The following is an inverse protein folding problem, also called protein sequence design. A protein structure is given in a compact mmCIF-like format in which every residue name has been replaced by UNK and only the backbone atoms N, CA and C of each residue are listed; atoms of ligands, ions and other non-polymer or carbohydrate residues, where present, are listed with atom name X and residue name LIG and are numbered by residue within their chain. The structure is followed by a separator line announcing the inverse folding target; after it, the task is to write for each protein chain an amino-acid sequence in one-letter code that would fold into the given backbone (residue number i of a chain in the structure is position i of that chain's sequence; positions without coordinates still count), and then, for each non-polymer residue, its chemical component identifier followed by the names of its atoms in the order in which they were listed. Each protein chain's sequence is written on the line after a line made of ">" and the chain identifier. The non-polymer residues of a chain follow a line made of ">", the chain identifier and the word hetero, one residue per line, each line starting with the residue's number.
data_IF_371556371222
#
_entry.id   IF_371556371222
#
_cell.length_a   1.000
_cell.length_b   1.000
_cell.length_c   1.000
_cell.angle_alpha   90.00
_cell.angle_beta   90.00
_cell.angle_gamma   90.00
#
_symmetry.space_group_name_H-M   'P 1'
#
loop_
_entity.id
_entity.type
_entity.pdbx_description
1 polymer ?
#
# COMPACT_ATOMS: atom_id res chain seq x y z
N UNK A 1 -10.46 37.83 -12.13
CA UNK A 1 -10.22 37.70 -14.02
C UNK A 1 -8.77 36.74 -14.04
N UNK A 2 -8.68 35.25 -14.23
CA UNK A 2 -7.45 35.05 -15.43
C UNK A 2 -6.31 35.33 -14.30
N UNK A 3 -5.97 34.00 -14.09
CA UNK A 3 -5.03 32.37 -14.73
C UNK A 3 -4.45 31.80 -13.64
N UNK A 4 -4.97 30.50 -13.44
CA UNK A 4 -5.25 29.32 -14.17
C UNK A 4 -3.85 28.75 -14.81
N UNK A 5 -2.86 28.56 -14.39
CA UNK A 5 -2.22 27.34 -14.69
C UNK A 5 -1.38 27.54 -13.83
N UNK A 6 -0.92 25.89 -13.79
CA UNK A 6 0.55 25.18 -13.21
C UNK A 6 -0.45 24.58 -11.84
N UNK A 7 -1.90 24.06 -11.92
CA UNK A 7 -1.95 22.43 -11.32
C UNK A 7 -2.77 21.34 -12.23
N UNK A 8 -2.23 20.98 -13.51
CA UNK A 8 -2.78 20.50 -14.09
C UNK A 8 -2.07 19.58 -14.88
N UNK A 9 -1.00 19.33 -14.54
CA UNK A 9 0.16 18.74 -14.43
C UNK A 9 0.66 17.32 -13.83
N UNK A 10 0.34 17.88 -12.56
CA UNK A 10 0.58 16.34 -11.27
C UNK A 10 -0.99 15.39 -11.71
N UNK A 11 -2.14 15.34 -12.35
CA UNK A 11 -3.02 14.92 -12.69
C UNK A 11 -2.52 13.96 -13.63
N UNK A 12 -1.86 13.97 -14.19
CA UNK A 12 -1.37 13.13 -15.27
C UNK A 12 -0.81 12.35 -14.81
N UNK A 13 0.12 11.82 -14.32
CA UNK A 13 0.94 11.09 -13.32
C UNK A 13 0.31 10.16 -12.66
N UNK A 14 -1.04 10.21 -12.30
CA UNK A 14 -1.77 9.40 -11.35
C UNK A 14 -2.68 8.29 -12.35
N UNK A 15 -2.28 8.55 -13.78
CA UNK A 15 -3.61 7.77 -14.41
C UNK A 15 -3.19 6.41 -15.18
N UNK A 16 -1.70 6.25 -15.37
CA UNK A 16 -0.82 5.44 -15.52
C UNK A 16 -0.33 4.21 -14.71
N UNK A 17 -0.27 4.34 -13.46
CA UNK A 17 -0.47 3.39 -13.02
C UNK A 17 -1.27 2.22 -12.45
N UNK A 18 -1.17 0.86 -13.02
CA UNK A 18 -2.29 0.18 -12.67
C UNK A 18 -2.55 -0.17 -11.68
N UNK A 19 -3.47 -1.27 -11.03
CA UNK A 19 -3.63 -1.49 -9.43
C UNK A 19 -2.34 -1.93 -8.57
N UNK A 20 -1.80 -2.61 -9.59
CA UNK A 20 -0.10 -2.42 -9.01
C UNK A 20 0.95 -1.34 -8.79
N UNK A 21 0.96 -0.70 -9.34
CA UNK A 21 1.59 0.60 -9.50
C UNK A 21 1.15 1.50 -8.39
N UNK A 22 -0.44 1.48 -7.96
CA UNK A 22 -0.92 2.19 -6.49
C UNK A 22 -0.31 1.59 -5.33
N UNK A 23 -0.46 -0.03 -5.10
CA UNK A 23 0.04 -1.29 -3.94
C UNK A 23 1.51 -0.83 -4.04
N UNK A 24 2.53 -0.85 -5.47
CA UNK A 24 3.85 -0.79 -5.12
C UNK A 24 4.39 0.68 -4.20
N UNK A 25 3.67 1.82 -4.69
CA UNK A 25 4.00 3.31 -3.99
C UNK A 25 3.63 3.14 -2.97
N UNK A 26 1.88 2.66 -2.37
CA UNK A 26 2.12 2.76 -1.03
C UNK A 26 2.77 1.77 -0.14
N UNK A 27 3.32 0.84 -0.50
CA UNK A 27 4.46 0.47 0.31
C UNK A 27 5.17 0.69 0.49
N UNK A 28 6.30 1.09 -0.73
CA UNK A 28 7.23 1.86 -0.66
C UNK A 28 7.18 2.91 0.15
N UNK A 29 6.10 3.91 0.18
CA UNK A 29 5.83 4.75 1.00
C UNK A 29 5.62 4.64 2.49
N UNK A 30 5.28 3.53 3.08
CA UNK A 30 5.00 2.97 4.96
C UNK A 30 6.19 2.49 4.70
N UNK A 31 6.97 1.54 3.51
CA UNK A 31 8.36 1.22 4.30
C UNK A 31 9.42 2.56 4.65
N UNK A 32 9.13 3.19 3.89
CA UNK A 32 9.69 4.38 3.66
C UNK A 32 10.29 5.64 4.92
N UNK A 33 8.84 5.45 6.25
CA UNK A 33 8.50 5.61 6.98
C UNK A 33 9.23 4.93 8.33
N UNK A 34 10.00 4.28 8.09
CA UNK A 34 10.77 3.18 8.28
C UNK A 34 12.40 3.59 8.96
N UNK A 35 12.98 4.43 9.64
CA UNK A 35 14.04 5.18 9.02
C UNK A 35 15.58 4.37 9.15
N UNK A 36 14.72 2.97 9.71
CA UNK A 36 16.35 1.68 9.61
C UNK A 36 16.22 0.47 9.09
N UNK A 37 15.10 0.71 7.81
CA UNK A 37 15.13 -0.06 6.85
C UNK A 37 16.00 0.41 5.32
N UNK A 38 16.69 -0.63 5.06
CA UNK A 38 17.78 -0.29 4.27
C UNK A 38 17.05 -0.32 2.47
N UNK A 39 17.04 -0.02 1.27
CA UNK A 39 16.47 0.31 0.25
C UNK A 39 16.58 -1.00 0.06
N UNK A 40 17.68 -1.93 0.01
CA UNK A 40 17.49 -3.45 -0.41
C UNK A 40 16.30 -4.36 0.55
N UNK A 41 16.33 -3.76 1.59
CA UNK A 41 15.49 -4.65 2.60
C UNK A 41 13.42 -4.19 2.36
N UNK A 42 13.71 -2.94 2.18
CA UNK A 42 11.90 -1.99 1.62
C UNK A 42 11.86 -2.86 0.28
N UNK A 43 12.32 -3.26 -1.05
CA UNK A 43 11.98 -3.79 -1.85
C UNK A 43 12.51 -5.00 -2.14
N UNK A 44 12.77 -5.62 -1.22
CA UNK A 44 12.24 -7.17 -0.86
C UNK A 44 11.14 -7.33 0.06
N UNK A 45 11.19 -6.52 0.65
CA UNK A 45 9.38 -6.29 1.51
C UNK A 45 8.23 -6.13 0.86
N UNK A 46 8.25 -4.96 -0.11
CA UNK A 46 6.99 -5.15 -1.01
C UNK A 46 7.30 -5.88 -2.59
N UNK A 47 8.52 -6.56 -2.76
CA UNK A 47 8.25 -7.96 -3.71
C UNK A 47 7.47 -8.95 -2.98
N UNK A 48 7.86 -8.82 -1.63
CA UNK A 48 7.12 -10.36 -1.01
C UNK A 48 5.46 -10.17 -0.69
N UNK A 49 5.27 -9.18 -0.14
CA UNK A 49 4.10 -8.48 -0.01
C UNK A 49 3.39 -8.76 -1.41
N UNK A 50 3.54 -7.87 -2.44
CA UNK A 50 3.33 -8.18 -4.16
C UNK A 50 2.70 -10.00 -4.29
N UNK A 51 4.00 -10.21 -4.23
CA UNK A 51 3.75 -11.82 -4.41
C UNK A 51 2.83 -12.52 -3.88
N UNK A 52 2.51 -12.47 -1.73
CA UNK A 52 1.51 -13.22 -1.51
C UNK A 52 0.17 -12.17 -1.38
N UNK A 53 0.07 -11.34 -1.49
CA UNK A 53 -0.72 -10.63 -2.04
C UNK A 53 -1.27 -10.92 -3.66
N UNK A 54 -0.98 -11.60 -4.64
CA UNK A 54 -1.25 -11.70 -5.71
C UNK A 54 -3.06 -11.81 -6.21
N UNK A 55 -3.02 -12.83 -4.90
CA UNK A 55 -4.85 -13.15 -5.13
C UNK A 55 -5.84 -11.95 -4.93
N UNK A 56 -5.57 -11.08 -4.21
CA UNK A 56 -6.11 -9.46 -4.14
C UNK A 56 -6.87 -9.25 -5.71
N UNK A 57 -8.33 -8.79 -5.98
CA UNK A 57 -8.78 -8.11 -6.60
C UNK A 57 -7.84 -7.01 -6.87
N UNK A 58 -8.26 -6.15 -8.27
CA UNK A 58 -7.34 -5.12 -8.23
C UNK A 58 -8.11 -3.58 -7.82
N UNK A 59 -9.35 -3.67 -7.70
CA UNK A 59 -10.14 -3.12 -6.24
C UNK A 59 -9.15 -2.82 -5.39
N UNK A 60 -9.36 -4.47 -4.22
CA UNK A 60 -8.22 -4.01 -3.04
C UNK A 60 -6.86 -3.77 -2.99
N UNK A 61 -6.35 -4.29 -4.44
CA UNK A 61 -5.21 -4.06 -4.34
C UNK A 61 -4.54 -2.08 -4.75
N UNK A 62 -5.67 -1.71 -5.08
CA UNK A 62 -5.75 0.40 -5.04
C UNK A 62 -6.37 0.77 -3.38
N UNK A 63 -7.07 -0.06 -2.57
CA UNK A 63 -7.20 0.15 -1.35
C UNK A 63 -5.74 -0.06 -0.97
N UNK A 64 -5.67 -1.29 -0.71
CA UNK A 64 -4.31 -0.93 -0.16
C UNK A 64 -3.25 -0.28 -0.07
N UNK A 65 -3.07 0.07 -1.87
CA UNK A 65 -2.17 0.82 -2.24
C UNK A 65 -2.21 2.26 -1.70
N UNK A 66 -3.14 2.98 -1.80
CA UNK A 66 -3.80 4.42 -0.88
C UNK A 66 -3.91 4.02 0.43
N UNK A 67 -3.93 2.91 1.50
CA UNK A 67 -4.07 2.80 3.10
C UNK A 67 -2.76 3.08 3.37
N UNK A 68 -1.77 2.40 2.20
CA UNK A 68 -0.18 1.93 3.05
C UNK A 68 0.60 3.86 2.57
N UNK A 69 -0.35 4.19 1.45
CA UNK A 69 0.58 5.67 1.22
C UNK A 69 -0.12 6.56 2.50
N UNK A 70 -0.93 6.69 2.77
CA UNK A 70 -2.28 7.45 3.99
C UNK A 70 -1.38 7.26 4.98
N UNK A 71 -1.20 5.64 5.53
CA UNK A 71 -1.27 5.20 7.07
C UNK A 71 0.07 5.86 7.65
N UNK A 72 0.62 6.76 8.78
CA UNK A 72 1.48 7.56 9.28
C UNK A 72 1.87 5.93 9.66
N UNK A 73 1.47 5.48 10.53
CA UNK A 73 2.08 3.82 11.45
C UNK A 73 1.15 2.62 10.82
N UNK A 74 1.77 1.26 11.31
CA UNK A 74 0.90 0.30 11.01
C UNK A 74 0.07 0.16 12.08
N UNK A 75 -0.45 0.91 13.20
CA UNK A 75 -1.22 1.09 13.95
C UNK A 75 -2.97 1.36 13.53
N UNK A 76 -1.85 2.65 12.67
CA UNK A 76 -3.61 3.73 11.70
C UNK A 76 -3.61 2.97 10.74
N UNK A 77 -2.90 1.84 10.14
CA UNK A 77 -3.32 0.63 9.02
C UNK A 77 -4.08 0.05 9.28
N UNK A 78 -3.97 -0.61 10.47
CA UNK A 78 -5.15 -1.71 11.13
C UNK A 78 -6.25 -1.07 11.68
N UNK A 79 -6.44 0.28 11.75
CA UNK A 79 -7.27 0.57 12.45
C UNK A 79 -8.51 0.80 11.30
N UNK A 80 -7.88 1.42 10.20
CA UNK A 80 -8.57 1.77 8.97
C UNK A 80 -8.69 0.75 7.96
N UNK A 81 -8.23 -0.47 8.32
CA UNK A 81 -8.50 -1.82 7.65
C UNK A 81 -9.47 -2.18 7.92
N UNK A 82 -10.06 -1.88 9.25
CA UNK A 82 -11.34 -2.39 10.27
C UNK A 82 -12.25 -1.38 9.41
N UNK A 83 -12.52 -0.05 9.24
CA UNK A 83 -12.84 0.79 8.78
C UNK A 83 -13.70 0.73 7.14
N UNK A 84 -12.65 0.09 6.63
CA UNK A 84 -12.95 -0.04 5.21
C UNK A 84 -13.34 -1.59 4.91
N UNK A 85 -13.34 -2.39 6.13
CA UNK A 85 -14.08 -3.98 5.66
C UNK A 85 -15.34 -3.41 6.33
N UNK A 86 -15.47 -2.61 7.16
CA UNK A 86 -17.11 -2.44 7.56
C UNK A 86 -17.94 -1.38 6.80
N UNK A 87 -17.54 -0.62 5.61
CA UNK A 87 -17.91 -0.15 4.77
C UNK A 87 -18.19 -0.76 3.38
N UNK A 88 -17.41 -2.00 3.25
CA UNK A 88 -17.38 -2.64 2.19
C UNK A 88 -16.39 -2.53 0.98
N UNK A 89 -15.35 -1.58 1.52
CA UNK A 89 -14.50 -1.24 0.39
C UNK A 89 -13.31 -2.38 0.42
N UNK A 90 -13.03 -3.34 1.65
CA UNK A 90 -12.08 -4.60 1.72
C UNK A 90 -13.53 -5.86 2.00
N UNK A 91 -13.01 -6.93 1.46
CA UNK A 91 -13.46 -8.45 2.10
C UNK A 91 -12.54 -8.83 2.94
N UNK A 92 -13.75 -9.27 4.35
CA UNK A 92 -12.39 -9.68 5.19
C UNK A 92 -11.69 -10.87 5.21
N UNK A 93 -11.91 -11.75 3.81
CA UNK A 93 -10.99 -12.68 3.72
C UNK A 93 -9.36 -11.97 3.27
N UNK A 94 -9.82 -10.75 2.29
CA UNK A 94 -9.13 -9.84 1.64
C UNK A 94 -7.90 -8.95 2.96
N UNK A 95 -8.96 -8.33 3.73
CA UNK A 95 -8.44 -7.95 5.18
C UNK A 95 -7.30 -9.22 6.02
N UNK A 96 -7.72 -10.23 5.85
CA UNK A 96 -7.04 -11.25 6.36
C UNK A 96 -5.69 -11.74 5.53
N UNK A 97 -5.86 -11.63 4.51
CA UNK A 97 -5.35 -12.08 3.27
C UNK A 97 -3.74 -11.08 3.65
N UNK A 98 -3.96 -9.70 3.26
CA UNK A 98 -3.05 -8.45 3.55
C UNK A 98 -2.15 -8.77 5.00
N UNK A 99 -3.20 -8.72 5.84
CA UNK A 99 -2.14 -8.60 7.14
C UNK A 99 -1.41 -10.28 7.54
N UNK A 100 -1.73 -11.21 7.32
CA UNK A 100 -1.02 -11.80 6.81
C UNK A 100 -0.05 -11.89 5.96
N UNK A 101 0.13 -11.71 4.65
CA UNK A 101 0.67 -11.44 3.64
C UNK A 101 1.83 -10.25 4.62
N UNK A 102 1.79 -9.27 4.90
CA UNK A 102 2.16 -8.23 5.51
C UNK A 102 3.38 -8.94 6.95
N UNK A 103 2.69 -9.86 7.71
CA UNK A 103 3.56 -10.42 8.84
C UNK A 103 4.36 -11.16 8.62
N UNK A 104 4.01 -11.99 7.16
CA UNK A 104 4.45 -13.02 7.39
C UNK A 104 5.96 -12.44 6.47
N UNK A 105 6.17 -11.33 5.32
CA UNK A 105 7.02 -10.57 4.64
C UNK A 105 7.96 -9.30 5.98
N UNK A 106 7.34 -9.31 6.54
CA UNK A 106 7.83 -8.91 7.71
C UNK A 106 9.13 -9.48 8.62
N UNK A 107 8.55 -10.74 9.18
CA UNK A 107 9.11 -12.19 9.74
C UNK A 107 10.58 -12.40 8.89
N UNK A 108 10.03 -11.93 7.56
CA UNK A 108 11.06 -12.40 6.77
C UNK A 108 11.96 -11.32 6.48
N UNK A 109 11.63 -10.29 6.73
CA UNK A 109 12.36 -9.30 6.56
C UNK A 109 13.37 -8.81 7.83
N UNK A 110 13.05 -9.16 9.23
CA UNK A 110 14.07 -9.27 10.70
C UNK A 110 14.63 -10.65 10.69
N UNK A 111 14.86 -11.34 9.76
CA UNK A 111 15.66 -12.81 10.54
C UNK A 111 16.77 -12.77 8.90
N UNK A 112 16.90 -11.41 8.53
CA UNK A 112 18.14 -11.31 7.36
C UNK A 112 18.85 -10.31 7.95
#
# INVERSE_FOLDING_TARGET
>A
MRRFAILISFVCLASCGGPQGQFERGCQTLVKRDRDATAAQRDAFCTCLREETASLTPAEKRAYGRLMAEAETGQILRERLGEMSEEGELTASGVKTFLSAAKSCTLSFALR
#
